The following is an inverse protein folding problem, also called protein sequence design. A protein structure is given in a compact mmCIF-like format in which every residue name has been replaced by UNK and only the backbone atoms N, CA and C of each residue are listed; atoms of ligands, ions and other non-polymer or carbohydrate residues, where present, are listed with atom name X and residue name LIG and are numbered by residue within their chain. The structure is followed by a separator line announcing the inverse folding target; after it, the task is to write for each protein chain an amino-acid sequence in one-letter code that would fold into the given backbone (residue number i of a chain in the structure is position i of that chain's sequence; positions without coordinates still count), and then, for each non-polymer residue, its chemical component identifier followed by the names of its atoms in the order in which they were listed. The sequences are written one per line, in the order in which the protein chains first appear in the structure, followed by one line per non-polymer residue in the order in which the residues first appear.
data_IF_746531006546
#
_entry.id   IF_746531006546
#
_cell.length_a   1.000
_cell.length_b   1.000
_cell.length_c   1.000
_cell.angle_alpha   90.00
_cell.angle_beta   90.00
_cell.angle_gamma   90.00
#
_symmetry.space_group_name_H-M   'P 1'
#
loop_
_entity.id
_entity.type
_entity.pdbx_description
1 polymer ?
#
# COMPACT_ATOMS: atom_id res chain seq x y z
N UNK A 1 40.72 33.36 -28.78
CA UNK A 1 39.72 33.10 -29.75
C UNK A 1 39.73 31.70 -30.66
N UNK A 2 38.49 31.00 -29.28
CA UNK A 2 38.40 29.26 -29.90
C UNK A 2 37.35 29.39 -28.48
N UNK A 3 36.31 29.74 -27.96
CA UNK A 3 34.92 29.38 -27.16
C UNK A 3 33.91 30.30 -27.35
N UNK A 4 33.65 29.85 -28.53
CA UNK A 4 32.12 30.96 -29.22
C UNK A 4 31.68 29.96 -30.34
N UNK A 5 31.45 28.20 -30.18
CA UNK A 5 30.51 27.75 -31.03
C UNK A 5 30.50 26.53 -30.30
N UNK A 6 29.46 26.67 -29.47
CA UNK A 6 28.69 25.86 -28.62
C UNK A 6 27.07 25.78 -28.01
N UNK A 7 26.63 27.11 -29.47
CA UNK A 7 25.72 27.36 -29.24
C UNK A 7 24.42 27.08 -29.88
N UNK A 8 24.78 26.09 -30.82
CA UNK A 8 23.80 26.16 -32.07
C UNK A 8 23.26 24.26 -32.21
N UNK A 9 23.07 23.65 -30.84
CA UNK A 9 22.91 22.43 -30.93
C UNK A 9 21.36 22.16 -29.77
N UNK A 10 20.78 23.66 -29.84
CA UNK A 10 19.29 23.17 -28.68
C UNK A 10 18.42 24.15 -29.68
N UNK A 11 17.97 23.62 -31.17
CA UNK A 11 16.94 24.51 -31.53
C UNK A 11 16.44 23.23 -33.00
N UNK A 12 16.38 21.92 -32.45
CA UNK A 12 16.06 21.06 -33.03
C UNK A 12 15.07 19.88 -33.33
N UNK A 13 14.03 19.82 -31.94
CA UNK A 13 13.36 18.59 -31.34
C UNK A 13 12.05 19.37 -30.59
N UNK A 14 11.05 19.81 -32.40
CA UNK A 14 10.02 20.56 -32.30
C UNK A 14 9.23 19.92 -33.26
N UNK A 15 9.06 18.84 -33.58
CA UNK A 15 7.93 18.27 -34.64
C UNK A 15 7.19 17.12 -34.26
N UNK A 16 6.19 17.42 -34.28
CA UNK A 16 5.22 15.96 -34.60
C UNK A 16 4.90 14.78 -33.03
N UNK A 17 3.78 14.89 -32.53
CA UNK A 17 2.49 14.17 -32.56
C UNK A 17 1.22 14.84 -32.38
N UNK A 18 0.84 15.08 -33.48
CA UNK A 18 -0.49 15.53 -34.21
C UNK A 18 -1.55 14.96 -32.96
N UNK A 19 -2.34 16.13 -32.47
CA UNK A 19 -4.18 15.47 -31.71
C UNK A 19 -4.82 14.23 -32.66
N UNK A 20 -5.34 13.46 -32.87
CA UNK A 20 -6.21 12.64 -33.23
C UNK A 20 -7.69 12.68 -32.14
N UNK A 21 -8.63 13.60 -32.16
CA UNK A 21 -9.73 13.80 -31.61
C UNK A 21 -10.42 12.25 -32.33
N UNK A 22 -11.21 11.66 -31.51
CA UNK A 22 -11.95 10.47 -31.77
C UNK A 22 -13.42 10.44 -30.93
N UNK A 23 -14.19 11.64 -31.41
CA UNK A 23 -15.78 11.46 -30.94
C UNK A 23 -16.18 10.62 -31.21
N UNK A 24 -16.61 9.69 -30.47
CA UNK A 24 -17.35 8.47 -30.58
C UNK A 24 -18.65 8.99 -29.96
N UNK A 25 -19.32 9.84 -30.81
CA UNK A 25 -21.11 9.78 -30.13
C UNK A 25 -21.60 8.04 -30.28
N UNK A 26 -21.92 8.09 -28.70
CA UNK A 26 -22.85 6.96 -28.89
C UNK A 26 -24.28 7.31 -28.58
N UNK A 27 -25.02 7.53 -30.12
CA UNK A 27 -26.32 7.55 -29.91
C UNK A 27 -27.04 6.71 -28.61
N UNK A 28 -28.19 7.35 -27.73
CA UNK A 28 -29.18 7.03 -27.56
C UNK A 28 -29.94 6.22 -28.11
N UNK A 29 -30.40 5.24 -27.87
CA UNK A 29 -31.59 4.46 -28.97
C UNK A 29 -32.32 4.09 -27.38
N UNK A 30 -33.10 4.93 -27.55
CA UNK A 30 -34.70 4.83 -27.37
C UNK A 30 -35.40 3.43 -28.10
N UNK A 31 -35.53 2.31 -27.52
CA UNK A 31 -36.89 1.56 -28.14
C UNK A 31 -37.40 0.38 -27.30
N UNK A 32 -38.44 -0.08 -26.92
CA UNK A 32 -39.23 -1.32 -27.33
C UNK A 32 -39.14 -2.08 -26.09
N UNK A 33 -40.25 -1.65 -24.89
CA UNK A 33 -40.89 -2.74 -24.38
C UNK A 33 -41.13 -3.70 -25.35
N UNK A 34 -41.16 -5.32 -25.18
CA UNK A 34 -42.08 -5.94 -25.90
C UNK A 34 -41.96 -6.86 -25.02
N UNK A 35 -43.52 -7.22 -24.37
CA UNK A 35 -44.17 -7.84 -23.60
C UNK A 35 -44.15 -9.36 -24.11
N UNK A 36 -43.39 -10.53 -23.32
CA UNK A 36 -43.71 -11.93 -24.30
C UNK A 36 -44.51 -12.64 -23.02
N UNK A 37 -45.96 -12.49 -22.81
CA UNK A 37 -46.43 -13.94 -22.48
C UNK A 37 -46.11 -15.00 -23.24
N UNK A 38 -45.64 -15.88 -22.00
CA UNK A 38 -45.18 -17.17 -22.63
C UNK A 38 -46.35 -18.16 -22.01
N UNK A 39 -47.08 -18.72 -23.00
CA UNK A 39 -48.13 -19.80 -22.79
C UNK A 39 -48.04 -20.89 -21.94
N UNK A 40 -48.39 -20.85 -20.49
CA UNK A 40 -48.73 -23.09 -20.30
C UNK A 40 -48.55 -23.68 -20.93
N UNK A 41 -47.84 -24.85 -21.41
CA UNK A 41 -48.24 -25.65 -22.52
C UNK A 41 -47.85 -26.95 -21.26
N UNK A 42 -48.88 -27.27 -21.05
CA UNK A 42 -48.89 -29.10 -20.74
C UNK A 42 -49.07 -30.09 -21.54
N UNK A 43 -47.45 -30.60 -21.77
CA UNK A 43 -48.12 -32.06 -22.11
C UNK A 43 -47.02 -32.84 -21.66
N UNK A 44 -47.55 -33.90 -21.04
CA UNK A 44 -46.86 -35.55 -20.39
C UNK A 44 -46.77 -36.42 -21.50
N UNK A 45 -45.03 -36.73 -21.73
CA UNK A 45 -44.99 -38.19 -22.12
C UNK A 45 -43.87 -38.60 -21.48
N UNK A 46 -44.01 -40.08 -20.86
CA UNK A 46 -42.54 -40.48 -20.59
C UNK A 46 -42.25 -41.14 -21.64
N UNK A 47 -40.51 -41.15 -21.40
CA UNK A 47 -39.54 -41.62 -22.10
C UNK A 47 -38.28 -42.12 -21.08
N UNK A 48 -38.29 -43.48 -20.61
CA UNK A 48 -37.05 -43.81 -20.03
C UNK A 48 -36.25 -44.55 -20.92
N UNK A 49 -34.65 -43.97 -20.89
CA UNK A 49 -33.95 -44.79 -20.80
C UNK A 49 -31.97 -43.90 -20.78
N UNK A 50 -31.28 -44.40 -20.38
CA UNK A 50 -30.18 -44.23 -20.89
C UNK A 50 -29.28 -43.08 -19.88
N UNK A 51 -28.98 -43.26 -18.28
CA UNK A 51 -28.07 -42.52 -17.83
C UNK A 51 -27.06 -42.57 -18.62
N UNK A 52 -26.51 -41.75 -19.11
CA UNK A 52 -25.09 -41.32 -19.05
C UNK A 52 -25.24 -39.62 -18.94
N UNK A 53 -25.08 -39.36 -17.23
CA UNK A 53 -24.83 -37.89 -17.26
C UNK A 53 -23.68 -37.92 -16.63
N UNK A 54 -22.56 -37.27 -18.02
CA UNK A 54 -21.50 -36.61 -18.03
C UNK A 54 -21.94 -35.61 -16.98
N UNK A 55 -21.89 -35.15 -15.88
CA UNK A 55 -21.66 -34.23 -15.01
C UNK A 55 -21.09 -33.13 -15.78
N UNK A 56 -21.71 -32.43 -16.14
CA UNK A 56 -21.50 -30.91 -16.51
C UNK A 56 -20.82 -30.14 -15.21
N UNK A 57 -19.84 -30.56 -14.47
CA UNK A 57 -19.26 -29.86 -13.17
C UNK A 57 -19.04 -28.04 -13.71
N UNK A 58 -20.36 -27.84 -13.25
CA UNK A 58 -20.97 -26.26 -13.43
C UNK A 58 -19.11 -25.60 -12.80
N UNK A 59 -18.79 -25.15 -13.50
CA UNK A 59 -17.41 -24.54 -13.02
C UNK A 59 -17.87 -23.59 -11.98
N UNK A 60 -17.73 -23.85 -10.99
CA UNK A 60 -17.75 -23.50 -9.67
C UNK A 60 -16.80 -22.23 -9.80
N UNK A 61 -17.34 -21.32 -10.29
CA UNK A 61 -16.15 -19.30 -10.37
C UNK A 61 -16.04 -19.04 -9.55
N UNK A 62 -14.80 -20.00 -8.66
CA UNK A 62 -13.98 -19.44 -7.32
C UNK A 62 -14.44 -18.27 -6.88
N UNK A 63 -14.84 -17.64 -6.14
CA UNK A 63 -15.38 -16.57 -5.26
C UNK A 63 -14.55 -16.62 -4.32
N UNK A 64 -13.83 -18.02 -3.93
CA UNK A 64 -13.15 -18.07 -3.02
C UNK A 64 -11.56 -17.80 -2.81
N UNK A 65 -11.27 -17.08 -4.20
CA UNK A 65 -10.01 -16.60 -4.04
C UNK A 65 -9.72 -14.76 -2.84
N UNK A 66 -8.67 -14.69 -2.48
CA UNK A 66 -8.74 -13.30 -1.39
C UNK A 66 -7.33 -13.16 -1.59
N UNK A 67 -6.53 -12.42 -2.29
CA UNK A 67 -5.16 -11.88 -2.31
C UNK A 67 -4.86 -10.83 -1.74
N UNK A 68 -4.24 -10.28 -0.62
CA UNK A 68 -4.22 -9.50 0.29
C UNK A 68 -2.79 -8.44 -0.32
N UNK A 69 -2.50 -7.58 -0.40
CA UNK A 69 -1.17 -6.59 -0.53
C UNK A 69 -0.60 -6.02 1.04
N UNK A 70 0.45 -5.80 1.31
CA UNK A 70 1.05 -5.64 2.30
C UNK A 70 2.51 -4.94 2.30
N UNK A 71 2.19 -4.01 2.46
CA UNK A 71 3.85 -2.89 2.16
C UNK A 71 4.27 -2.52 3.96
N UNK A 72 5.53 -2.84 4.07
CA UNK A 72 6.37 -2.43 4.87
C UNK A 72 7.67 -1.82 4.70
N UNK A 73 7.86 -1.16 5.40
CA UNK A 73 9.51 -0.32 5.62
C UNK A 73 9.61 -0.60 6.68
N UNK A 74 10.90 -0.57 6.64
CA UNK A 74 12.21 -0.84 7.97
C UNK A 74 12.22 0.73 9.00
N UNK A 75 11.94 1.69 7.70
CA UNK A 75 12.00 3.32 8.49
C UNK A 75 11.14 3.57 7.72
N UNK A 76 10.25 4.82 8.61
CA UNK A 76 8.65 5.78 8.34
C UNK A 76 9.80 6.85 8.27
N UNK A 77 11.00 6.87 8.75
CA UNK A 77 11.27 8.61 8.76
C UNK A 77 13.08 9.04 8.61
N UNK A 78 13.14 7.94 7.42
CA UNK A 78 14.68 8.30 6.66
C UNK A 78 14.88 9.86 6.49
N UNK A 79 16.33 9.70 7.01
CA UNK A 79 17.21 10.91 6.64
C UNK A 79 16.85 10.81 5.07
N UNK A 80 17.41 12.49 4.71
CA UNK A 80 17.46 12.49 3.36
C UNK A 80 19.10 11.32 2.71
N UNK A 81 18.34 11.07 1.78
CA UNK A 81 20.04 9.94 0.87
C UNK A 81 19.89 8.45 1.86
N UNK A 82 19.13 8.55 2.96
CA UNK A 82 19.29 7.60 3.40
C UNK A 82 18.78 6.05 2.58
N UNK A 83 19.42 5.16 2.48
CA UNK A 83 18.97 3.56 2.52
C UNK A 83 17.40 3.33 3.16
N UNK A 84 16.63 2.87 2.50
CA UNK A 84 15.13 1.74 3.16
C UNK A 84 15.13 0.79 2.36
N UNK A 85 14.70 -0.08 3.27
CA UNK A 85 14.40 -1.18 2.84
C UNK A 85 12.49 -1.14 2.92
N UNK A 86 12.16 -1.50 1.99
CA UNK A 86 11.27 -1.00 1.46
C UNK A 86 10.18 -2.91 1.29
N UNK A 87 9.38 -3.62 2.04
CA UNK A 87 9.33 -4.99 1.83
C UNK A 87 8.06 -5.10 1.09
N UNK A 88 7.48 -5.77 -0.15
CA UNK A 88 6.12 -6.03 -0.51
C UNK A 88 5.65 -7.26 -0.95
N UNK A 89 4.72 -7.25 -0.22
CA UNK A 89 4.22 -9.01 0.28
C UNK A 89 2.66 -9.04 -0.17
N UNK A 90 2.44 -10.05 -0.86
CA UNK A 90 1.43 -10.93 -1.65
C UNK A 90 1.04 -11.77 0.05
N UNK A 91 -0.60 -12.06 -0.06
CA UNK A 91 -0.54 -13.11 0.83
C UNK A 91 -1.87 -13.61 -0.34
N UNK A 92 -2.51 -14.91 0.02
CA UNK A 92 -3.22 -15.61 -0.54
C UNK A 92 -4.55 -16.03 0.66
N UNK A 93 -5.48 -15.46 1.04
CA UNK A 93 -6.28 -15.82 2.29
C UNK A 93 -7.40 -16.29 1.69
N UNK A 94 -7.75 -17.19 0.39
CA UNK A 94 -8.45 -17.84 0.01
C UNK A 94 -8.38 -19.45 0.26
N UNK A 95 -9.31 -19.85 -0.26
CA UNK A 95 -9.62 -21.43 0.18
C UNK A 95 -8.95 -22.24 -0.88
N UNK A 96 -7.98 -21.77 -2.76
CA UNK A 96 -7.84 -22.50 -3.18
C UNK A 96 -6.13 -21.24 -3.61
N UNK A 97 -5.26 -22.47 -4.33
CA UNK A 97 -4.04 -21.73 -4.90
C UNK A 97 -4.07 -20.57 -5.52
N UNK A 98 -3.17 -19.71 -6.04
CA UNK A 98 -3.86 -18.84 -6.92
C UNK A 98 -2.50 -18.80 -8.03
N UNK A 99 -2.95 -19.18 -9.40
CA UNK A 99 -2.02 -18.90 -9.95
C UNK A 99 -1.37 -17.44 -10.36
N UNK A 100 0.10 -17.39 -10.82
CA UNK A 100 0.38 -16.01 -10.78
C UNK A 100 -0.12 -14.58 -11.53
N UNK A 101 -0.43 -13.67 -11.09
CA UNK A 101 -0.69 -12.56 -11.38
C UNK A 101 0.26 -11.07 -11.86
N UNK A 102 -0.31 -10.34 -12.27
CA UNK A 102 0.60 -8.97 -11.84
C UNK A 102 0.28 -8.10 -10.91
N UNK A 103 1.67 -7.24 -10.99
CA UNK A 103 1.67 -6.37 -9.54
C UNK A 103 2.34 -5.31 -10.06
N UNK A 104 1.94 -4.23 -9.12
CA UNK A 104 2.71 -2.88 -9.40
C UNK A 104 3.01 -2.40 -8.49
N UNK A 105 4.50 -1.67 -8.09
CA UNK A 105 4.88 -0.93 -7.06
C UNK A 105 4.87 0.52 -7.75
N UNK A 106 4.56 1.59 -7.00
CA UNK A 106 4.55 3.30 -7.34
C UNK A 106 5.27 3.67 -6.07
N UNK A 107 6.04 4.65 -5.95
CA UNK A 107 6.49 5.38 -5.14
C UNK A 107 6.15 6.95 -5.89
N UNK A 108 5.63 7.92 -5.01
CA UNK A 108 5.47 8.83 -5.34
C UNK A 108 5.40 10.17 -4.56
N UNK A 109 5.48 11.47 -5.14
CA UNK A 109 5.47 12.70 -3.84
C UNK A 109 4.65 13.88 -4.81
N UNK A 110 4.17 14.20 -4.04
CA UNK A 110 2.56 14.89 -4.38
C UNK A 110 2.35 15.13 -5.56
N UNK A 111 1.32 13.93 -5.75
CA UNK A 111 1.05 12.73 -6.57
C UNK A 111 1.59 12.87 -7.79
N UNK A 112 3.16 13.08 -7.96
CA UNK A 112 3.95 12.12 -9.03
C UNK A 112 4.41 11.20 -8.78
N UNK A 113 4.63 10.09 -9.51
CA UNK A 113 5.12 9.10 -9.70
C UNK A 113 6.45 9.29 -10.05
N UNK A 114 7.45 8.92 -9.30
CA UNK A 114 8.97 9.17 -9.43
C UNK A 114 10.00 7.62 -9.40
N UNK A 115 8.98 6.71 -9.61
CA UNK A 115 9.47 5.02 -9.20
C UNK A 115 8.13 4.60 -10.47
N UNK A 116 8.49 3.50 -10.86
CA UNK A 116 7.16 2.65 -10.66
C UNK A 116 7.78 1.23 -11.10
N UNK A 117 7.16 -0.17 -10.76
CA UNK A 117 7.82 -1.20 -11.31
C UNK A 117 6.86 -2.12 -11.23
N UNK A 118 7.03 -2.48 -12.36
CA UNK A 118 5.58 -3.78 -12.65
C UNK A 118 6.41 -5.23 -13.05
N UNK A 119 5.74 -6.55 -12.96
CA UNK A 119 6.02 -7.53 -13.02
C UNK A 119 5.37 -8.25 -12.73
N UNK A 120 5.21 -9.95 -12.75
CA UNK A 120 3.81 -10.73 -12.54
C UNK A 120 5.26 -11.93 -11.44
N UNK A 121 3.31 -12.13 -10.20
CA UNK A 121 4.07 -12.95 -9.37
C UNK A 121 3.92 -14.75 -9.60
N UNK A 122 4.91 -15.64 -9.47
CA UNK A 122 4.64 -16.89 -8.91
C UNK A 122 2.76 -17.46 -8.73
N UNK A 123 2.90 -18.61 -8.63
CA UNK A 123 1.90 -19.16 -7.70
C UNK A 123 1.81 -19.01 -6.70
N UNK A 124 1.07 -18.66 -5.78
CA UNK A 124 0.89 -18.37 -3.99
C UNK A 124 -0.39 -19.41 -3.46
N UNK A 125 0.66 -20.63 -2.84
CA UNK A 125 -0.74 -21.28 -2.27
C UNK A 125 -1.73 -20.70 -1.54
N UNK A 126 -2.81 -21.59 -1.09
CA UNK A 126 -3.38 -20.95 0.19
C UNK A 126 -3.03 -20.96 1.53
N UNK A 127 -3.36 -19.98 2.29
CA UNK A 127 -2.55 -19.19 3.45
C UNK A 127 -1.62 -18.88 3.13
N UNK A 128 -0.89 -18.88 2.04
CA UNK A 128 0.65 -18.57 2.05
C UNK A 128 0.72 -16.76 2.21
N UNK A 129 2.00 -16.39 2.62
CA UNK A 129 2.45 -15.13 2.46
C UNK A 129 3.44 -14.88 1.91
N UNK A 130 3.72 -14.35 0.69
CA UNK A 130 5.30 -14.55 -0.24
C UNK A 130 5.63 -12.64 -0.11
N UNK A 131 7.16 -12.69 0.08
CA UNK A 131 7.85 -11.49 -0.27
C UNK A 131 8.08 -11.52 -1.63
N UNK A 132 6.98 -10.35 -2.23
CA UNK A 132 7.30 -10.32 -3.63
C UNK A 132 8.08 -9.72 -4.41
N UNK A 133 8.56 -8.59 -3.47
CA UNK A 133 9.80 -7.61 -3.78
C UNK A 133 10.32 -7.18 -2.42
N UNK A 134 11.88 -6.77 -2.57
CA UNK A 134 12.45 -5.76 -1.66
C UNK A 134 13.14 -5.21 -2.17
N UNK A 135 12.75 -3.84 -1.90
CA UNK A 135 13.38 -2.54 -2.60
C UNK A 135 14.53 -1.60 -1.40
N UNK A 136 15.68 -1.50 -1.73
CA UNK A 136 16.68 -0.63 -1.17
C UNK A 136 16.27 0.79 -2.09
N UNK A 137 16.23 1.86 -1.26
CA UNK A 137 15.12 3.25 -1.86
C UNK A 137 16.26 4.25 -1.23
N UNK A 138 16.74 5.09 -1.88
CA UNK A 138 16.84 6.51 -1.48
C UNK A 138 16.08 7.64 -2.20
N UNK A 139 15.96 8.56 -0.56
CA UNK A 139 14.66 9.60 -1.04
C UNK A 139 15.93 10.85 -1.16
N UNK A 140 15.54 11.55 -2.14
CA UNK A 140 16.69 12.31 -2.74
C UNK A 140 16.28 14.09 -2.65
N UNK A 141 15.11 14.30 -1.35
CA UNK A 141 14.42 15.29 -1.51
C UNK A 141 13.48 14.96 -0.11
N UNK A 142 13.14 16.12 0.79
CA UNK A 142 12.64 15.69 2.04
C UNK A 142 11.26 16.08 1.70
N UNK A 143 10.11 15.51 2.48
CA UNK A 143 8.64 15.65 2.36
C UNK A 143 8.26 14.15 2.71
N UNK A 144 7.05 14.27 2.02
CA UNK A 144 6.19 12.81 2.33
C UNK A 144 5.96 12.28 0.54
N UNK A 145 6.58 10.45 1.20
CA UNK A 145 6.40 9.83 -0.15
C UNK A 145 5.45 9.17 0.03
N UNK A 146 4.65 8.53 -1.12
CA UNK A 146 3.34 7.39 -0.55
C UNK A 146 4.12 6.49 -1.67
N UNK A 147 3.91 4.83 -1.25
CA UNK A 147 4.32 3.78 -1.44
C UNK A 147 3.43 3.05 -2.07
N UNK A 148 3.13 2.76 -2.91
CA UNK A 148 2.00 1.77 -2.88
C UNK A 148 2.08 0.36 -3.90
N UNK A 149 1.43 -0.73 -3.19
CA UNK A 149 1.26 -2.04 -3.77
C UNK A 149 -0.26 -2.11 -4.60
N UNK A 150 -0.10 -2.56 -6.02
CA UNK A 150 -1.21 -3.20 -6.59
C UNK A 150 -0.71 -4.47 -6.90
N UNK A 151 -1.99 -5.32 -6.83
CA UNK A 151 -2.11 -6.45 -6.71
C UNK A 151 -3.29 -6.76 -8.02
N UNK A 152 -3.06 -7.87 -8.75
CA UNK A 152 -3.89 -8.16 -10.06
C UNK A 152 -4.83 -6.98 -10.32
N UNK A 153 -4.10 -5.77 -10.91
CA UNK A 153 -4.98 -4.53 -11.74
C UNK A 153 -5.71 -4.57 -12.52
N UNK A 154 -5.63 -5.86 -13.55
CA UNK A 154 -6.40 -6.23 -14.22
C UNK A 154 -7.92 -6.93 -14.05
N UNK A 155 -7.63 -7.19 -12.89
CA UNK A 155 -8.52 -8.19 -11.88
C UNK A 155 -8.97 -9.44 -12.64
N UNK A 156 -7.93 -9.54 -13.44
CA UNK A 156 -8.05 -11.24 -13.89
C UNK A 156 -8.18 -12.56 -12.60
N UNK A 157 -8.50 -12.72 -11.89
CA UNK A 157 -8.66 -13.67 -10.11
C UNK A 157 -9.76 -13.18 -10.07
N UNK A 158 -10.73 -13.88 -9.90
CA UNK A 158 -12.18 -13.78 -8.92
C UNK A 158 -11.86 -13.32 -7.68
N UNK A 159 -12.29 -12.54 -6.70
CA UNK A 159 -11.62 -12.20 -5.26
C UNK A 159 -12.79 -12.42 -4.58
N UNK A 160 -13.01 -12.68 -2.96
CA UNK A 160 -13.96 -12.09 -1.96
C UNK A 160 -13.64 -11.07 -1.92
N UNK A 161 -12.71 -10.38 -2.28
CA UNK A 161 -12.63 -8.29 -1.39
C UNK A 161 -11.31 -8.08 -2.28
N UNK A 162 -12.00 -7.38 -3.57
CA UNK A 162 -10.96 -6.54 -4.46
C UNK A 162 -10.54 -5.72 -3.80
N UNK A 163 -11.10 -4.99 -3.21
CA UNK A 163 -10.49 -3.74 -2.28
C UNK A 163 -8.91 -4.15 -1.23
N UNK A 164 -9.07 -5.29 -0.94
CA UNK A 164 -7.52 -5.56 -0.19
C UNK A 164 -6.16 -5.71 -1.12
N UNK A 165 -6.39 -5.40 -2.86
CA UNK A 165 -5.67 -5.55 -3.69
C UNK A 165 -4.85 -4.45 -3.61
N UNK A 166 -4.91 -3.47 -2.82
CA UNK A 166 -3.64 -2.41 -3.37
C UNK A 166 -3.66 -1.86 -1.30
N UNK A 167 -2.24 -2.27 -0.83
CA UNK A 167 -1.91 -1.26 0.27
C UNK A 167 -0.83 -0.31 -0.19
N UNK A 168 -0.93 0.96 1.32
CA UNK A 168 -0.46 2.04 1.02
C UNK A 168 0.56 2.27 2.12
N UNK A 169 1.79 3.15 2.63
CA UNK A 169 2.51 3.51 3.50
C UNK A 169 2.98 5.24 3.24
N UNK A 170 3.40 5.99 4.08
CA UNK A 170 3.41 6.82 3.95
C UNK A 170 4.92 7.29 4.41
N UNK A 171 6.45 7.45 3.85
CA UNK A 171 7.11 8.10 4.59
C UNK A 171 7.54 9.48 4.37
N UNK A 172 7.96 9.97 5.65
CA UNK A 172 8.53 11.10 5.40
C UNK A 172 9.95 11.27 5.52
N UNK A 173 10.14 11.92 4.77
CA UNK A 173 12.09 12.21 4.61
C UNK A 173 12.01 13.53 5.18
N UNK A 174 13.74 13.80 6.02
CA UNK A 174 13.52 14.93 7.57
C UNK A 174 14.86 14.62 6.79
N UNK A 175 15.38 16.18 7.08
CA UNK A 175 16.91 16.46 6.93
C UNK A 175 17.37 15.87 8.29
N UNK A 176 18.55 15.00 8.27
CA UNK A 176 18.68 14.20 8.91
C UNK A 176 20.24 15.62 9.80
N UNK A 177 20.26 16.82 9.94
CA UNK A 177 20.83 17.84 10.50
C UNK A 177 20.87 17.59 11.97
N UNK A 178 21.89 16.48 11.94
CA UNK A 178 22.56 15.86 13.18
C UNK A 178 22.00 16.78 14.23
N UNK A 179 21.64 15.99 15.16
CA UNK A 179 21.29 16.51 16.24
C UNK A 179 22.23 16.26 17.46
N UNK A 180 23.51 16.78 17.08
CA UNK A 180 24.48 16.94 17.83
C UNK A 180 24.54 17.73 19.35
N UNK A 181 23.99 16.71 20.32
CA UNK A 181 24.21 16.08 21.37
C UNK A 181 24.60 18.04 22.37
N UNK A 182 24.29 18.58 22.22
CA UNK A 182 24.25 20.07 23.27
C UNK A 182 23.75 19.29 24.56
N UNK A 183 25.36 18.56 25.29
CA UNK A 183 25.35 18.35 26.16
C UNK A 183 24.30 19.09 27.72
N UNK A 184 23.86 18.00 28.41
CA UNK A 184 23.63 18.87 30.09
C UNK A 184 23.08 19.75 30.34
N UNK A 185 21.71 20.33 30.12
CA UNK A 185 21.63 21.31 31.62
C UNK A 185 19.92 20.83 31.34
N UNK A 186 20.06 20.85 32.94
CA UNK A 186 18.92 19.84 33.59
C UNK A 186 17.51 21.37 33.83
N UNK A 187 16.75 20.62 33.16
CA UNK A 187 15.54 21.79 32.38
C UNK A 187 14.62 21.60 32.34
N UNK A 188 13.40 21.34 33.44
CA UNK A 188 12.26 21.21 33.84
C UNK A 188 11.68 21.38 32.28
N UNK A 189 10.70 20.11 31.44
CA UNK A 189 10.17 19.80 30.54
C UNK A 189 9.24 21.31 30.26
N UNK A 190 9.37 22.22 30.02
CA UNK A 190 7.99 23.08 29.43
C UNK A 190 7.26 22.16 28.23
N UNK A 191 6.22 22.23 28.57
CA UNK A 191 5.29 21.29 28.00
C UNK A 191 5.39 21.75 26.36
N UNK A 192 5.93 20.89 25.58
CA UNK A 192 6.31 21.77 24.24
C UNK A 192 5.05 21.99 23.50
N UNK A 193 4.57 23.46 23.28
CA UNK A 193 3.13 23.60 22.55
C UNK A 193 3.06 23.26 21.27
N UNK A 194 2.14 21.90 21.29
CA UNK A 194 1.51 21.65 20.00
C UNK A 194 1.86 20.10 19.99
N UNK A 195 2.20 19.68 21.08
CA UNK A 195 2.41 17.95 20.97
C UNK A 195 2.21 17.51 22.28
N UNK A 196 1.22 16.56 22.69
CA UNK A 196 1.15 15.75 24.12
C UNK A 196 1.42 14.30 23.77
N UNK A 197 2.10 13.73 24.76
CA UNK A 197 2.34 12.57 24.69
C UNK A 197 1.70 12.02 26.41
N UNK A 198 0.52 10.82 26.21
CA UNK A 198 -0.32 10.69 27.46
C UNK A 198 0.79 9.80 28.18
N UNK A 199 2.09 9.08 27.97
CA UNK A 199 2.50 8.51 28.79
C UNK A 199 3.68 9.69 29.43
N UNK A 200 4.15 10.30 28.89
CA UNK A 200 5.24 11.86 29.32
C UNK A 200 6.75 11.18 28.47
N UNK A 201 6.48 10.17 27.40
CA UNK A 201 7.62 10.70 26.05
C UNK A 201 8.01 9.36 25.88
N UNK A 202 9.10 8.57 26.16
CA UNK A 202 9.35 7.04 25.75
C UNK A 202 9.13 5.73 26.66
N UNK A 203 8.09 5.41 27.25
CA UNK A 203 7.92 4.62 28.33
C UNK A 203 7.00 3.50 27.85
N UNK A 204 8.43 2.62 27.54
CA UNK A 204 7.84 1.04 26.53
C UNK A 204 7.11 0.24 27.39
N UNK A 205 6.80 0.51 28.80
CA UNK A 205 5.89 -0.48 29.64
C UNK A 205 4.57 0.31 30.03
N UNK A 206 4.66 1.20 29.12
CA UNK A 206 3.30 1.97 29.63
C UNK A 206 2.52 2.55 28.27
N UNK A 207 1.29 1.96 27.80
CA UNK A 207 0.70 2.67 26.66
C UNK A 207 0.41 4.16 26.63
N UNK A 208 1.26 4.54 25.53
CA UNK A 208 1.48 6.22 25.02
C UNK A 208 0.86 6.56 24.15
N UNK A 209 -0.02 7.30 23.86
CA UNK A 209 -0.67 8.11 22.83
C UNK A 209 -0.03 9.49 22.34
N UNK A 210 0.50 9.80 21.25
CA UNK A 210 1.03 10.56 20.52
C UNK A 210 -0.10 11.99 19.95
N UNK A 211 -0.44 13.19 20.41
CA UNK A 211 -1.08 13.70 19.81
C UNK A 211 -0.15 15.08 19.49
N UNK A 212 -0.47 15.63 17.60
CA UNK A 212 -0.01 16.53 17.24
C UNK A 212 -1.14 17.06 16.18
N UNK A 213 -0.31 18.15 15.54
CA UNK A 213 -1.32 18.67 14.44
C UNK A 213 -1.47 17.94 13.14
N UNK A 214 -0.28 16.77 12.78
CA UNK A 214 -0.55 15.67 11.94
C UNK A 214 -1.49 14.62 12.66
N UNK A 215 -1.79 14.61 13.80
CA UNK A 215 -2.38 13.64 14.59
C UNK A 215 -3.41 14.04 15.32
N UNK A 216 -4.17 14.74 14.89
CA UNK A 216 -5.15 15.51 15.79
C UNK A 216 -6.12 14.72 16.47
N UNK A 217 -6.51 13.00 16.19
CA UNK A 217 -7.12 11.78 17.20
C UNK A 217 -6.13 11.16 18.00
N UNK A 218 -4.67 11.32 17.41
CA UNK A 218 -3.88 10.68 18.59
C UNK A 218 -3.35 9.61 17.64
N UNK A 219 -2.10 9.20 18.29
CA UNK A 219 -1.09 8.05 17.26
C UNK A 219 -1.34 6.79 18.74
N UNK A 220 -1.38 5.95 19.31
CA UNK A 220 -0.75 5.17 20.68
C UNK A 220 0.00 4.17 19.75
N UNK A 221 0.85 3.98 21.02
CA UNK A 221 2.04 2.72 20.85
C UNK A 221 1.48 1.64 20.38
N UNK A 222 2.05 0.46 19.41
CA UNK A 222 1.08 -0.45 19.23
C UNK A 222 2.46 -1.38 18.92
N UNK A 223 2.41 -2.76 19.09
CA UNK A 223 3.35 -3.73 18.30
C UNK A 223 3.60 -3.41 16.98
N UNK A 224 4.77 -4.17 16.91
CA UNK A 224 5.24 -3.97 15.29
C UNK A 224 6.10 -5.66 14.70
N UNK A 225 6.03 -6.42 16.03
CA UNK A 225 6.04 -7.41 15.78
C UNK A 225 5.96 -8.41 17.45
N UNK A 226 6.39 -9.90 17.68
CA UNK A 226 6.27 -9.75 18.63
C UNK A 226 7.56 -9.43 19.84
N UNK A 227 8.31 -8.83 19.32
CA UNK A 227 9.58 -8.81 20.27
C UNK A 227 9.97 -6.96 19.88
N UNK A 228 9.09 -6.46 18.87
CA UNK A 228 9.60 -4.76 18.28
C UNK A 228 7.87 -3.81 19.11
N UNK A 229 8.30 -2.94 19.76
CA UNK A 229 7.41 -1.88 20.03
C UNK A 229 7.64 -0.72 18.78
N UNK A 230 6.68 -0.26 18.24
CA UNK A 230 6.49 0.90 17.65
C UNK A 230 5.99 1.81 18.80
N UNK A 231 7.00 2.95 19.48
CA UNK A 231 6.50 4.14 20.35
C UNK A 231 6.12 5.18 19.58
N UNK A 232 4.92 5.77 19.86
CA UNK A 232 4.93 6.93 19.45
C UNK A 232 4.95 8.43 20.52
N UNK A 233 6.08 8.94 20.50
CA UNK A 233 6.60 9.61 21.42
C UNK A 233 6.47 11.21 20.45
N UNK A 234 6.01 12.44 21.58
CA UNK A 234 6.70 13.82 21.00
C UNK A 234 8.17 14.28 21.25
N UNK A 235 8.38 14.16 19.48
CA UNK A 235 9.79 14.99 19.95
C UNK A 235 10.45 16.34 20.41
N UNK A 236 11.61 16.71 20.67
CA UNK A 236 11.42 17.73 20.84
C UNK A 236 11.15 19.10 19.58
N UNK A 237 10.87 18.69 18.41
CA UNK A 237 10.48 19.58 17.56
C UNK A 237 8.77 20.21 17.60
N UNK A 238 8.01 18.99 18.62
CA UNK A 238 6.94 19.33 19.33
C UNK A 238 6.20 19.14 18.50
N UNK A 239 6.09 17.56 17.54
CA UNK A 239 5.56 16.76 16.46
C UNK A 239 5.65 15.31 17.05
N UNK A 240 4.49 14.59 17.04
CA UNK A 240 4.96 13.41 17.01
C UNK A 240 5.71 12.57 16.02
N UNK A 241 6.68 11.76 16.86
CA UNK A 241 7.55 10.99 15.80
C UNK A 241 7.27 9.16 16.48
N UNK A 242 8.08 8.67 15.89
CA UNK A 242 7.99 6.74 16.26
C UNK A 242 9.38 6.35 16.35
N UNK A 243 9.37 5.62 17.36
CA UNK A 243 10.93 4.77 17.50
C UNK A 243 10.08 3.30 17.75
N UNK A 244 10.65 2.45 16.80
CA UNK A 244 11.30 1.22 16.87
C UNK A 244 11.90 0.65 17.82
N UNK A 245 11.64 -0.04 19.15
CA UNK A 245 12.25 -0.45 20.09
C UNK A 245 11.90 -1.95 20.33
N UNK A 246 13.46 -2.79 20.77
CA UNK A 246 13.47 -4.30 20.92
C UNK A 246 12.86 -4.29 22.28
N UNK A 247 11.86 -5.12 22.80
CA UNK A 247 11.66 -5.45 24.01
C UNK A 247 12.68 -6.37 24.29
N UNK A 248 12.81 -6.36 25.79
CA UNK A 248 13.61 -7.31 26.59
C UNK A 248 13.01 -8.34 26.90
N UNK A 249 11.10 -8.57 26.71
CA UNK A 249 10.60 -9.88 26.88
C UNK A 249 9.24 -9.67 25.11
N UNK A 250 8.49 -9.56 25.77
CA UNK A 250 7.10 -9.58 24.62
C UNK A 250 6.38 -7.69 24.41
N UNK A 251 6.18 -7.92 23.01
CA UNK A 251 5.47 -6.50 23.24
C UNK A 251 3.84 -7.34 22.99
N UNK A 252 3.18 -7.01 23.52
CA UNK A 252 1.57 -6.94 23.96
C UNK A 252 0.88 -5.81 24.08
N UNK A 253 -0.36 -5.60 22.92
CA UNK A 253 -1.30 -4.19 23.56
C UNK A 253 -0.62 -3.04 23.30
N UNK A 254 0.59 -2.87 22.21
CA UNK A 254 1.42 -1.72 22.18
C UNK A 254 2.56 -1.42 23.69
N UNK A 255 2.35 -2.13 24.64
CA UNK A 255 3.61 -2.13 25.66
C UNK A 255 4.52 -3.51 25.27
N UNK A 256 6.08 -3.10 26.17
CA UNK A 256 6.78 -4.10 26.56
C UNK A 256 6.49 -4.80 28.18
N UNK A 257 6.29 -6.02 27.43
CA UNK A 257 6.03 -7.13 29.07
C UNK A 257 7.59 -7.83 29.14
N UNK A 258 8.19 -7.98 30.71
CA UNK A 258 9.42 -8.80 30.67
C UNK A 258 8.76 -9.93 31.39
#
# INVERSE_FOLDING_TARGET
MKRLIILVLILSILIGCSTQNIVNETQTNDNSSNNVDIESNDNSDSQKDSKDETSNVGNKNSLDNDVVAEVFSKSLYPGKGENVEIQFKASNKGLYDVEGFDYRIEISKKGNIIYEYKNKTESINKNQKVTIKTLNYKFDALGNYKVELFLDELNTIKELEEENNIDSITIYVKDQTTSSSTNNDDTTISEVEGCTDSDGGKKYNKLGTCKDENFVKGKSDFCAGDENLAEMFCSPTGLCDIEIRECDGVCRDGICIE
#
